data_IF_327679232474
#
_entry.id   IF_327679232474
#
_cell.length_a   1.000
_cell.length_b   1.000
_cell.length_c   1.000
_cell.angle_alpha   90.00
_cell.angle_beta   90.00
_cell.angle_gamma   90.00
#
_symmetry.space_group_name_H-M   'P 1'
#
loop_
_entity.id
_entity.type
_entity.pdbx_description
1 polymer ?
#
# COMPACT_ATOMS: atom_id res chain seq x y z
N UNK A 1 -24.91 -6.98 -10.41
CA UNK A 1 -25.06 -7.46 -8.69
C UNK A 1 -23.72 -8.41 -8.95
N UNK A 2 -23.00 -8.53 -8.66
CA UNK A 2 -21.60 -8.88 -8.40
C UNK A 2 -21.53 -9.90 -7.58
N UNK A 3 -22.52 -9.60 -5.95
CA UNK A 3 -22.76 -10.75 -5.33
C UNK A 3 -24.14 -10.74 -5.07
N UNK A 4 -25.18 -11.53 -4.79
CA UNK A 4 -26.30 -11.23 -5.04
C UNK A 4 -27.26 -10.67 -3.94
N UNK A 5 -26.89 -9.89 -3.06
CA UNK A 5 -27.15 -9.47 -2.21
C UNK A 5 -26.59 -7.94 -1.53
N UNK A 6 -25.57 -7.23 -2.24
CA UNK A 6 -24.69 -5.87 -2.30
C UNK A 6 -25.54 -5.30 -3.12
N UNK A 7 -25.82 -3.95 -3.24
CA UNK A 7 -26.02 -3.14 -4.42
C UNK A 7 -24.30 -2.48 -4.59
N UNK A 8 -23.85 -2.52 -6.47
CA UNK A 8 -22.75 -2.13 -6.52
C UNK A 8 -22.37 -0.67 -6.12
N UNK A 9 -23.18 0.49 -5.46
CA UNK A 9 -23.09 1.42 -4.60
C UNK A 9 -22.24 0.97 -3.59
N UNK A 10 -23.05 0.24 -2.79
CA UNK A 10 -22.74 -0.39 -1.58
C UNK A 10 -20.76 -0.67 -1.12
N UNK A 11 -20.84 -1.77 -2.57
CA UNK A 11 -19.34 -2.19 -2.64
C UNK A 11 -18.54 -0.87 -2.50
N UNK A 12 -18.88 -0.11 -3.91
CA UNK A 12 -17.64 1.15 -3.90
C UNK A 12 -18.00 2.36 -3.02
N UNK A 13 -18.54 2.17 -2.25
CA UNK A 13 -18.61 3.23 -0.96
C UNK A 13 -17.66 2.17 -0.14
N UNK A 14 -18.10 1.01 0.36
CA UNK A 14 -17.15 0.60 1.43
C UNK A 14 -15.63 0.73 1.01
N UNK A 15 -15.39 0.50 -0.39
CA UNK A 15 -13.52 0.14 -0.89
C UNK A 15 -13.34 1.65 -0.59
N UNK A 16 -13.90 2.55 -0.85
CA UNK A 16 -13.46 4.12 -0.13
C UNK A 16 -13.22 4.33 0.96
N UNK A 17 -14.07 3.96 1.71
CA UNK A 17 -13.97 3.87 2.94
C UNK A 17 -12.47 3.62 3.78
N UNK A 18 -12.46 1.68 3.15
CA UNK A 18 -11.64 1.22 3.84
C UNK A 18 -9.55 2.11 2.96
N UNK A 19 -10.48 2.58 1.84
CA UNK A 19 -8.88 2.82 1.34
C UNK A 19 -8.68 4.25 2.08
N UNK A 20 -9.55 5.22 2.20
CA UNK A 20 -9.82 6.59 2.83
C UNK A 20 -8.78 6.01 4.55
N UNK A 21 -9.64 5.33 5.11
CA UNK A 21 -8.93 4.95 6.06
C UNK A 21 -7.00 4.35 6.05
N UNK A 22 -6.53 3.33 5.16
CA UNK A 22 -5.66 2.93 4.65
C UNK A 22 -4.30 4.77 4.46
N UNK A 23 -5.57 5.42 4.10
CA UNK A 23 -4.41 6.83 3.54
C UNK A 23 -3.92 7.42 4.67
N UNK A 24 -5.05 7.63 5.39
CA UNK A 24 -4.85 8.33 7.15
C UNK A 24 -4.14 7.56 7.83
N UNK A 25 -3.88 6.36 7.75
CA UNK A 25 -3.26 5.39 8.99
C UNK A 25 -1.90 5.72 8.38
N UNK A 26 -1.44 5.82 6.96
CA UNK A 26 0.02 6.38 6.44
C UNK A 26 0.22 8.09 7.02
N UNK A 27 -0.65 8.60 6.63
CA UNK A 27 -0.79 9.90 6.98
C UNK A 27 -0.07 10.26 8.48
N UNK A 28 -0.65 9.18 9.47
CA UNK A 28 -0.66 9.72 11.06
C UNK A 28 0.36 8.66 11.38
N UNK A 29 1.14 7.79 10.58
CA UNK A 29 2.04 7.57 11.21
C UNK A 29 3.51 7.75 10.41
N UNK A 30 3.68 8.68 9.58
CA UNK A 30 5.14 9.76 8.74
C UNK A 30 6.05 10.29 9.92
N UNK A 31 6.87 10.06 9.99
CA UNK A 31 7.94 10.99 10.23
C UNK A 31 8.56 12.01 9.19
N UNK A 32 8.58 13.56 9.62
CA UNK A 32 9.48 14.39 8.96
C UNK A 32 10.89 14.14 8.85
N UNK A 33 11.54 13.71 10.00
CA UNK A 33 12.96 13.77 10.73
C UNK A 33 13.07 12.38 10.98
N UNK A 34 12.50 11.61 11.08
CA UNK A 34 12.73 10.58 11.36
C UNK A 34 13.05 9.02 10.65
N UNK A 35 14.18 8.50 10.22
CA UNK A 35 14.04 7.55 9.18
C UNK A 35 13.82 6.27 9.49
N UNK A 36 12.54 5.69 8.95
CA UNK A 36 11.95 4.21 9.15
C UNK A 36 12.31 3.30 9.10
N UNK A 37 12.96 2.30 9.64
CA UNK A 37 13.63 0.51 8.80
C UNK A 37 12.27 0.00 8.99
N UNK A 38 12.00 -0.68 7.60
CA UNK A 38 11.02 -1.24 7.10
C UNK A 38 11.37 -2.78 6.13
N UNK A 39 11.76 -3.57 6.93
CA UNK A 39 12.10 -4.97 6.33
C UNK A 39 14.20 -4.59 6.18
N UNK A 40 14.42 -4.41 6.62
CA UNK A 40 16.17 -3.83 6.48
C UNK A 40 16.49 -2.94 5.85
N UNK A 41 15.12 -2.06 4.83
CA UNK A 41 15.41 -0.76 4.31
C UNK A 41 15.00 0.00 5.14
N UNK A 42 15.68 0.96 4.81
CA UNK A 42 16.47 2.57 5.46
C UNK A 42 15.42 3.18 4.50
N UNK A 43 14.09 3.81 4.92
CA UNK A 43 13.62 4.84 4.44
C UNK A 43 13.89 6.23 4.73
N UNK A 44 14.07 7.28 3.77
CA UNK A 44 14.75 8.30 3.96
C UNK A 44 13.13 9.14 4.30
N UNK A 45 13.27 10.35 5.53
CA UNK A 45 12.04 10.77 5.79
C UNK A 45 11.56 11.78 4.61
N UNK A 46 12.25 12.35 4.15
CA UNK A 46 11.91 12.46 2.27
C UNK A 46 11.03 11.87 1.37
N UNK A 47 12.06 10.56 1.23
CA UNK A 47 10.85 9.40 0.87
C UNK A 47 9.13 9.16 1.68
N UNK A 48 9.18 9.14 2.55
CA UNK A 48 8.32 8.99 3.65
C UNK A 48 7.25 9.82 3.06
N UNK A 49 7.46 11.18 3.21
CA UNK A 49 6.80 12.44 3.17
C UNK A 49 6.37 12.65 1.18
N UNK A 50 7.05 12.02 0.64
CA UNK A 50 6.69 12.36 -0.61
C UNK A 50 5.37 11.41 -0.98
N UNK A 51 5.60 9.65 -0.45
CA UNK A 51 4.80 9.02 -0.19
C UNK A 51 3.38 9.28 0.41
N UNK A 52 3.67 10.38 1.31
CA UNK A 52 2.33 10.40 1.98
C UNK A 52 1.56 11.48 1.67
N UNK A 53 2.12 12.64 0.58
CA UNK A 53 1.89 13.46 -0.05
C UNK A 53 1.14 12.98 -1.07
N UNK A 54 1.78 11.62 -1.60
CA UNK A 54 -0.05 10.85 -2.51
C UNK A 54 -0.99 10.47 -2.19
N UNK A 55 -0.36 9.67 -0.73
CA UNK A 55 -1.97 9.28 0.01
C UNK A 55 -3.04 10.87 0.12
N UNK A 56 -2.16 12.14 0.61
CA UNK A 56 -3.32 13.32 1.07
C UNK A 56 -3.98 13.54 -0.08
N UNK A 57 -3.37 13.67 -1.12
CA UNK A 57 -4.25 13.77 -2.78
C UNK A 57 -5.03 13.03 -2.92
N UNK A 58 -4.75 11.35 -2.66
CA UNK A 58 -6.30 10.50 -2.39
C UNK A 58 -7.02 11.20 -1.89
N UNK A 59 -7.17 11.52 -0.91
CA UNK A 59 -8.14 11.65 0.18
C UNK A 59 -9.37 12.58 -0.57
N UNK A 60 -8.94 13.53 -1.13
CA UNK A 60 -9.84 14.15 -1.99
C UNK A 60 -10.70 13.53 -3.27
N UNK A 61 -9.78 12.73 -3.68
CA UNK A 61 -9.99 12.16 -5.10
C UNK A 61 -11.11 10.83 -4.41
N UNK A 62 -10.55 10.59 -3.29
CA UNK A 62 -12.00 9.28 -2.67
C UNK A 62 -13.01 9.75 -2.38
N UNK A 63 -12.98 11.18 -1.51
CA UNK A 63 -14.27 11.95 -1.20
C UNK A 63 -15.16 12.09 -2.38
N UNK A 64 -14.46 12.49 -3.66
CA UNK A 64 -15.25 13.02 -4.72
C UNK A 64 -15.84 11.56 -5.55
N UNK A 65 -15.26 10.54 -5.47
CA UNK A 65 -15.64 9.25 -5.65
C UNK A 65 -16.73 8.97 -5.53
N UNK A 66 -17.01 8.98 -4.04
CA UNK A 66 -17.83 8.66 -3.09
C UNK A 66 -19.19 9.77 -3.38
N UNK A 67 -19.02 10.15 -3.36
CA UNK A 67 -20.37 11.15 -3.74
C UNK A 67 -20.41 11.37 -5.41
N UNK A 68 -19.49 11.08 -5.96
CA UNK A 68 -19.83 10.25 -7.35
C UNK A 68 -20.81 9.86 -7.52
N UNK A 69 -20.32 8.10 -6.80
CA UNK A 69 -21.04 6.98 -6.16
C UNK A 69 -22.85 7.00 -5.86
N UNK A 70 -23.01 8.08 -5.00
CA UNK A 70 -24.12 8.09 -4.46
C UNK A 70 -25.02 8.97 -5.65
N UNK A 71 -24.84 10.16 -6.16
CA UNK A 71 -25.27 10.98 -6.97
C UNK A 71 -25.17 9.92 -8.21
N UNK A 72 -24.37 8.47 -8.74
CA UNK A 72 -24.48 8.15 -10.12
C UNK A 72 -23.70 8.69 -11.27
N UNK A 73 -22.90 9.60 -10.74
CA UNK A 73 -21.85 10.86 -11.81
C UNK A 73 -20.89 10.07 -11.64
N UNK A 74 -20.16 9.20 -13.25
CA UNK A 74 -19.72 8.36 -14.10
C UNK A 74 -18.34 9.32 -13.55
N UNK A 75 -17.81 10.82 -14.16
CA UNK A 75 -17.22 10.98 -14.44
C UNK A 75 -15.90 11.51 -13.09
N UNK A 76 -16.73 11.10 -12.07
CA UNK A 76 -16.12 11.23 -10.71
C UNK A 76 -15.64 10.08 -10.49
N UNK A 77 -15.95 8.79 -10.93
CA UNK A 77 -15.46 7.79 -10.49
C UNK A 77 -14.52 6.94 -11.58
N UNK A 78 -14.21 7.98 -12.75
CA UNK A 78 -13.36 7.71 -13.34
C UNK A 78 -11.64 8.31 -13.00
N UNK A 79 -12.11 10.24 -12.72
CA UNK A 79 -10.93 10.64 -11.56
C UNK A 79 -11.08 9.70 -10.74
N UNK A 80 -11.09 8.78 -9.87
CA UNK A 80 -10.86 8.14 -8.87
C UNK A 80 -10.28 6.83 -9.87
N UNK A 81 -10.60 6.41 -10.40
CA UNK A 81 -9.68 5.19 -11.49
C UNK A 81 -8.24 5.91 -12.31
N UNK A 82 -8.64 6.96 -12.55
CA UNK A 82 -7.10 7.28 -12.33
C UNK A 82 -6.26 7.43 -11.28
N UNK A 83 -6.38 7.85 -10.05
CA UNK A 83 -5.77 7.91 -9.35
C UNK A 83 -5.52 6.57 -8.85
N UNK A 84 -6.41 5.84 -8.77
CA UNK A 84 -6.29 3.95 -8.15
C UNK A 84 -4.91 3.33 -9.08
N UNK A 85 -4.76 3.78 -10.70
CA UNK A 85 -3.89 3.57 -11.56
C UNK A 85 -2.28 4.26 -11.19
N UNK A 86 -2.67 5.67 -10.84
CA UNK A 86 -1.29 6.34 -10.41
C UNK A 86 -1.09 5.52 -8.68
N UNK A 87 -1.72 4.65 -7.94
CA UNK A 87 -1.51 4.14 -6.58
C UNK A 87 -0.85 2.80 -6.79
N UNK A 88 -1.59 2.18 -8.07
CA UNK A 88 -0.71 1.26 -8.49
C UNK A 88 0.90 1.26 -8.97
N UNK A 89 1.09 2.52 -9.49
CA UNK A 89 2.50 2.49 -9.86
C UNK A 89 3.40 2.66 -8.98
N UNK A 90 2.62 3.50 -7.75
CA UNK A 90 3.56 4.23 -6.83
C UNK A 90 3.97 2.43 -5.96
N UNK A 91 2.98 1.59 -5.81
CA UNK A 91 3.13 0.64 -4.98
C UNK A 91 3.92 -0.56 -5.87
N UNK A 92 3.61 -0.77 -7.14
CA UNK A 92 4.86 -1.24 -7.93
C UNK A 92 6.25 -0.97 -7.67
N UNK A 93 6.47 0.33 -7.45
CA UNK A 93 8.13 1.36 -7.73
C UNK A 93 7.94 0.45 -6.04
N UNK A 94 7.51 0.51 -5.18
CA UNK A 94 8.23 0.23 -3.57
C UNK A 94 8.08 -0.91 -3.85
N UNK A 95 7.46 -1.97 -4.37
CA UNK A 95 8.00 -3.19 -4.47
C UNK A 95 9.20 -3.90 -4.99
N UNK A 96 9.53 -2.82 -6.14
CA UNK A 96 10.74 -3.50 -6.28
C UNK A 96 11.84 -2.74 -5.48
N UNK A 97 11.51 -1.67 -5.14
CA UNK A 97 12.73 -0.91 -4.03
C UNK A 97 12.82 -2.68 -3.07
N UNK A 98 11.72 -3.10 -2.28
CA UNK A 98 11.70 -3.78 -1.17
C UNK A 98 12.66 -4.87 -1.72
N UNK A 99 12.18 -5.37 -2.89
CA UNK A 99 13.04 -6.47 -3.90
C UNK A 99 14.26 -6.78 -3.97
N UNK A 100 14.63 -5.10 -4.02
CA UNK A 100 15.93 -4.86 -4.51
C UNK A 100 16.75 -4.16 -3.47
N UNK A 101 16.06 -3.73 -2.20
CA UNK A 101 17.17 -3.10 -1.01
C UNK A 101 16.98 -3.97 0.74
N UNK A 102 15.99 -4.74 0.33
CA UNK A 102 15.50 -5.54 1.28
C UNK A 102 16.25 -6.36 2.20
N UNK A 103 17.18 -6.07 3.54
CA UNK A 103 17.99 -6.95 3.68
C UNK A 103 17.41 -7.17 5.29
N UNK A 104 16.00 -7.28 5.52
CA UNK A 104 15.44 -7.82 6.64
C UNK A 104 16.23 -8.90 7.95
N UNK A 105 17.45 -9.48 6.87
CA UNK A 105 18.10 -10.16 7.94
C UNK A 105 19.54 -9.92 7.99
N UNK A 106 20.33 -9.02 7.53
CA UNK A 106 21.30 -8.98 7.77
C UNK A 106 21.83 -8.79 9.26
N UNK A 107 21.01 -9.11 10.14
CA UNK A 107 21.40 -9.08 11.71
C UNK A 107 21.43 -10.48 12.39
N UNK A 108 21.70 -11.53 11.56
CA UNK A 108 21.73 -13.03 11.87
C UNK A 108 23.28 -12.89 11.53
N UNK A 109 24.22 -12.55 12.81
CA UNK A 109 25.51 -13.08 12.74
C UNK A 109 25.49 -14.88 12.26
N UNK A 110 26.03 -15.74 11.34
CA UNK A 110 26.19 -16.47 10.99
C UNK A 110 26.55 -17.37 12.28
N UNK A 111 25.30 -18.34 12.98
CA UNK A 111 25.93 -19.18 14.13
C UNK A 111 27.00 -20.27 13.31
N UNK A 112 27.97 -20.73 14.20
CA UNK A 112 29.17 -21.76 12.95
C UNK A 112 28.18 -22.80 13.29
N UNK A 113 27.61 -23.54 11.88
CA UNK A 113 26.87 -24.59 11.64
C UNK A 113 25.47 -24.52 11.17
N UNK A 114 25.00 -23.13 10.85
CA UNK A 114 23.27 -23.08 9.74
C UNK A 114 23.82 -22.76 8.93
N UNK A 115 23.10 -23.36 8.08
CA UNK A 115 23.18 -23.24 6.77
C UNK A 115 22.69 -21.57 5.81
N UNK A 116 23.23 -21.55 5.30
CA UNK A 116 23.07 -19.98 4.72
C UNK A 116 21.91 -19.96 3.60
N UNK A 117 21.32 -21.25 3.36
CA UNK A 117 20.45 -20.88 2.54
C UNK A 117 19.14 -21.00 3.65
N UNK A 118 18.78 -21.32 4.81
CA UNK A 118 18.05 -21.13 5.49
C UNK A 118 17.53 -20.63 5.82
N UNK A 119 18.71 -19.28 6.09
CA UNK A 119 18.66 -17.86 6.64
C UNK A 119 17.67 -16.68 5.68
N UNK A 120 18.86 -16.94 4.37
CA UNK A 120 18.57 -16.38 3.40
C UNK A 120 16.46 -17.12 2.56
N UNK A 121 15.83 -17.78 3.14
CA UNK A 121 14.32 -18.30 3.01
C UNK A 121 13.76 -17.69 3.52
N UNK A 122 14.11 -17.46 4.77
CA UNK A 122 12.89 -17.08 5.92
C UNK A 122 12.97 -15.44 5.54
N UNK A 123 14.21 -14.89 5.26
CA UNK A 123 14.33 -13.76 4.85
C UNK A 123 13.05 -13.15 3.77
N UNK A 124 13.65 -14.12 2.53
CA UNK A 124 12.33 -14.12 1.17
C UNK A 124 11.12 -13.76 1.76
N UNK A 125 11.23 -15.30 2.90
CA UNK A 125 8.99 -15.02 3.66
C UNK A 125 8.54 -13.86 3.99
N UNK A 126 9.79 -13.39 4.62
CA UNK A 126 8.77 -12.21 5.90
C UNK A 126 8.72 -11.17 4.46
N UNK A 127 9.76 -10.67 3.93
CA UNK A 127 9.57 -9.50 2.92
C UNK A 127 8.30 -9.96 1.55
N UNK A 128 8.42 -10.67 1.42
CA UNK A 128 7.06 -11.57 0.51
C UNK A 128 6.05 -11.40 1.69
N UNK A 129 5.95 -11.96 2.77
CA UNK A 129 4.77 -11.42 3.54
C UNK A 129 4.36 -9.58 3.48
N UNK A 130 4.84 -8.91 3.57
CA UNK A 130 5.23 -7.52 3.23
C UNK A 130 4.61 -6.91 2.09
N UNK A 131 5.00 -7.83 0.99
CA UNK A 131 4.75 -7.36 -0.02
C UNK A 131 3.11 -8.28 -0.44
N UNK A 132 2.77 -9.04 0.09
CA UNK A 132 1.54 -9.95 -0.45
C UNK A 132 1.03 -9.23 0.32
N UNK A 133 0.82 -8.71 1.87
CA UNK A 133 -0.16 -8.03 2.12
C UNK A 133 -0.19 -6.63 1.45
N UNK A 134 0.54 -5.83 0.96
CA UNK A 134 0.34 -4.50 0.35
C UNK A 134 -0.48 -4.71 -1.23
N UNK A 135 -0.20 -6.12 -2.32
CA UNK A 135 -0.58 -6.80 -3.18
C UNK A 135 -2.27 -6.85 -2.68
N UNK A 136 -2.09 -7.50 -1.54
CA UNK A 136 -3.79 -7.94 -0.98
C UNK A 136 -4.61 -7.29 -0.99
N UNK A 137 -4.07 -5.65 -0.37
CA UNK A 137 -4.28 -4.06 0.38
C UNK A 137 -4.76 -3.32 -1.35
N UNK A 138 -3.80 -3.63 -2.34
CA UNK A 138 -4.30 -3.11 -3.62
C UNK A 138 -5.66 -3.63 -4.09
N UNK A 139 -5.26 -4.88 -4.23
CA UNK A 139 -6.61 -5.99 -4.78
C UNK A 139 -7.53 -5.49 -4.32
N UNK A 140 -7.55 -5.77 -3.00
CA UNK A 140 -9.03 -5.19 -1.74
C UNK A 140 -9.44 -4.06 -2.68
N UNK A 141 -8.72 -3.06 -3.26
CA UNK A 141 -9.40 -1.37 -3.13
C UNK A 141 -9.35 -0.60 -5.02
N UNK A 142 -8.82 -2.35 -5.65
CA UNK A 142 -9.05 -2.24 -7.23
C UNK A 142 -9.69 -3.13 -7.42
N UNK A 143 -10.57 -3.98 -6.88
CA UNK A 143 -11.83 -4.73 -7.29
C UNK A 143 -12.72 -4.46 -6.72
#
# INVERSE_FOLDING_TARGET
AILGALSLTAAVELICLVHLLVCVGFVATVSSVESVNIAGVEISPLAQCMTTAWFVVGIPAIIHAGIGTVYRVESHLAVYLWYLTGTAAVAITWIVVFMKYGNACATLQPVPGSSHTAASFVCGISNGMIVFWMLLVLGAVST
#
